data_IF_304523228205
#
_entry.id   IF_304523228205
#
_cell.length_a   1.000
_cell.length_b   1.000
_cell.length_c   1.000
_cell.angle_alpha   90.00
_cell.angle_beta   90.00
_cell.angle_gamma   90.00
#
_symmetry.space_group_name_H-M   'P 1'
#
loop_
_entity.id
_entity.type
_entity.pdbx_description
1 polymer ?
#
# COMPACT_ATOMS: atom_id res chain seq x y z
N UNK A 1 12.11 44.61 -57.74
CA UNK A 1 11.54 43.62 -57.85
C UNK A 1 12.28 43.50 -56.36
N UNK A 2 12.26 44.06 -55.51
CA UNK A 2 12.72 43.76 -54.26
C UNK A 2 12.09 44.61 -53.03
N UNK A 3 11.10 44.74 -53.19
CA UNK A 3 9.64 44.98 -52.23
C UNK A 3 9.23 44.18 -51.88
N UNK A 4 8.61 43.26 -52.55
CA UNK A 4 7.98 41.77 -52.31
C UNK A 4 8.78 40.88 -51.25
N UNK A 5 10.08 40.65 -51.60
CA UNK A 5 10.89 39.58 -50.46
C UNK A 5 11.01 40.49 -48.97
N UNK A 6 10.99 41.25 -49.28
CA UNK A 6 11.23 42.18 -47.46
C UNK A 6 10.07 42.24 -46.97
N UNK A 7 9.23 42.20 -47.56
CA UNK A 7 7.52 42.30 -46.69
C UNK A 7 7.42 40.91 -46.18
N UNK A 8 7.86 39.43 -47.10
CA UNK A 8 7.51 38.23 -47.15
C UNK A 8 8.58 37.80 -45.61
N UNK A 9 9.30 38.24 -45.35
CA UNK A 9 10.96 37.80 -44.28
C UNK A 9 10.56 38.49 -43.22
N UNK A 10 9.48 39.48 -43.03
CA UNK A 10 8.93 40.48 -42.01
C UNK A 10 7.66 39.84 -41.40
N UNK A 11 6.83 39.51 -42.22
CA UNK A 11 5.99 38.26 -41.69
C UNK A 11 6.30 37.39 -41.34
N UNK A 12 6.82 36.66 -41.44
CA UNK A 12 7.75 35.14 -41.16
C UNK A 12 8.76 35.57 -39.73
N UNK A 13 9.18 36.40 -39.51
CA UNK A 13 9.76 36.92 -38.13
C UNK A 13 8.87 37.37 -37.46
N UNK A 14 8.03 37.89 -37.79
CA UNK A 14 6.50 38.60 -37.03
C UNK A 14 5.48 37.17 -36.95
N UNK A 15 5.26 36.37 -37.33
CA UNK A 15 4.51 35.07 -36.75
C UNK A 15 5.59 34.07 -36.00
N UNK A 16 7.31 34.32 -36.23
CA UNK A 16 7.98 32.94 -35.29
C UNK A 16 8.47 34.24 -34.16
N UNK A 17 7.94 35.26 -33.59
CA UNK A 17 7.78 35.98 -32.28
C UNK A 17 6.44 35.81 -32.03
N UNK A 18 5.39 35.76 -32.54
CA UNK A 18 3.73 35.56 -32.13
C UNK A 18 4.03 34.14 -31.40
N UNK A 19 4.33 33.27 -31.96
CA UNK A 19 4.51 31.84 -31.80
C UNK A 19 5.04 31.87 -30.46
N UNK A 20 6.46 32.15 -30.55
CA UNK A 20 7.40 32.67 -29.37
C UNK A 20 6.92 33.00 -28.07
N UNK A 21 5.65 34.22 -28.21
CA UNK A 21 5.51 35.10 -27.11
C UNK A 21 4.34 33.72 -26.37
N UNK A 22 3.56 33.31 -27.46
CA UNK A 22 2.71 32.32 -27.49
C UNK A 22 2.75 30.94 -26.14
N UNK A 23 4.12 30.83 -26.54
CA UNK A 23 5.06 29.46 -25.65
C UNK A 23 5.30 30.47 -24.63
N UNK A 24 6.05 31.39 -24.38
CA UNK A 24 6.32 31.76 -23.11
C UNK A 24 5.42 32.79 -21.76
N UNK A 25 3.80 32.69 -22.88
CA UNK A 25 2.66 33.03 -22.09
C UNK A 25 2.52 31.78 -21.38
N UNK A 26 2.11 30.66 -21.83
CA UNK A 26 1.73 29.09 -21.61
C UNK A 26 2.42 29.09 -20.84
N UNK A 27 4.43 28.97 -20.56
CA UNK A 27 4.83 28.46 -19.49
C UNK A 27 4.72 29.52 -18.78
N UNK A 28 4.56 30.69 -18.87
CA UNK A 28 4.38 31.25 -17.46
C UNK A 28 2.82 31.28 -16.46
N UNK A 29 1.76 30.90 -17.59
CA UNK A 29 0.88 30.76 -16.75
C UNK A 29 1.08 29.21 -16.49
N UNK A 30 1.94 28.09 -16.83
CA UNK A 30 1.97 27.16 -16.24
C UNK A 30 2.68 27.22 -15.19
N UNK A 31 3.94 28.15 -14.71
CA UNK A 31 4.73 28.22 -13.78
C UNK A 31 3.94 29.05 -12.81
N UNK A 32 2.98 29.83 -12.89
CA UNK A 32 1.94 30.68 -12.16
C UNK A 32 1.08 29.31 -11.75
N UNK A 33 0.43 28.46 -12.35
CA UNK A 33 -0.47 27.16 -11.71
C UNK A 33 0.33 26.87 -10.77
N UNK A 34 1.50 26.70 -10.93
CA UNK A 34 2.40 25.59 -9.73
C UNK A 34 2.79 26.71 -8.96
N UNK A 35 3.52 27.72 -8.97
CA UNK A 35 3.25 28.67 -7.76
C UNK A 35 2.38 28.62 -7.13
N UNK A 36 0.75 28.75 -7.54
CA UNK A 36 -0.43 29.05 -6.71
C UNK A 36 -0.90 27.67 -6.27
N UNK A 37 -0.38 26.66 -6.76
CA UNK A 37 -0.38 25.13 -6.21
C UNK A 37 0.35 24.94 -5.09
N UNK A 38 1.62 25.34 -5.36
CA UNK A 38 2.50 25.41 -4.21
C UNK A 38 2.34 26.72 -3.04
N UNK A 39 1.53 27.78 -2.98
CA UNK A 39 1.08 28.47 -2.67
C UNK A 39 -0.04 27.95 -1.33
N UNK A 40 -1.01 27.30 -2.19
CA UNK A 40 -2.03 27.06 -1.77
C UNK A 40 -1.83 25.64 -0.77
N UNK A 41 -0.82 25.05 -1.13
CA UNK A 41 -0.05 23.76 0.63
C UNK A 41 0.47 24.12 1.41
N UNK A 42 1.45 25.69 1.93
CA UNK A 42 1.53 26.19 2.58
C UNK A 42 1.04 26.61 3.70
N UNK A 43 0.98 25.83 4.71
CA UNK A 43 1.06 26.76 5.93
C UNK A 43 1.76 27.25 6.18
N UNK A 44 1.99 28.71 6.33
CA UNK A 44 2.77 29.28 7.03
C UNK A 44 2.50 29.74 8.40
N UNK A 45 3.18 29.13 9.17
CA UNK A 45 3.72 29.15 10.28
C UNK A 45 4.68 29.76 10.69
N UNK A 46 4.45 31.08 11.54
CA UNK A 46 5.42 31.67 12.23
C UNK A 46 6.87 30.90 12.72
N UNK A 47 7.14 30.00 12.59
CA UNK A 47 7.85 28.67 12.57
C UNK A 47 9.40 29.20 11.74
N UNK A 48 10.33 28.64 12.17
CA UNK A 48 11.31 28.15 11.44
C UNK A 48 11.40 27.19 10.38
N UNK A 49 10.21 26.75 10.36
CA UNK A 49 9.89 25.22 10.05
C UNK A 49 8.81 25.62 8.80
N UNK A 50 9.01 24.89 7.37
CA UNK A 50 8.30 24.89 6.51
C UNK A 50 7.29 23.68 6.44
N UNK A 51 5.76 24.04 6.75
CA UNK A 51 5.11 22.64 6.97
C UNK A 51 4.15 22.82 5.44
N UNK A 52 3.40 21.46 5.14
CA UNK A 52 2.69 20.93 3.83
C UNK A 52 1.49 20.24 4.58
N UNK A 53 0.61 20.78 4.28
CA UNK A 53 -0.79 20.12 4.26
C UNK A 53 -1.27 19.44 2.75
N UNK A 54 -1.50 18.36 3.08
CA UNK A 54 -1.99 17.38 1.66
C UNK A 54 -3.09 16.37 2.11
N UNK A 55 -3.81 16.23 1.44
CA UNK A 55 -5.11 15.13 1.70
C UNK A 55 -5.37 14.59 0.33
N UNK A 56 -6.59 13.77 0.14
CA UNK A 56 -7.77 13.43 -0.21
C UNK A 56 -9.45 12.90 0.14
N UNK A 57 -9.90 14.35 0.18
CA UNK A 57 -11.58 13.42 0.38
C UNK A 57 -12.12 12.68 -0.66
N UNK A 58 -12.34 11.24 0.30
CA UNK A 58 -13.02 10.18 -0.79
C UNK A 58 -14.18 10.26 -0.39
N UNK A 59 -15.02 9.40 -1.55
CA UNK A 59 -16.40 9.27 -0.92
C UNK A 59 -16.15 7.95 -2.16
N UNK A 60 -16.48 6.75 -1.45
CA UNK A 60 -16.76 5.64 -1.97
C UNK A 60 -18.43 5.06 -1.79
N UNK A 61 -18.93 4.64 -3.11
CA UNK A 61 -19.99 4.09 -2.94
C UNK A 61 -19.74 2.46 -3.62
N UNK A 62 -20.40 1.70 -2.60
CA UNK A 62 -20.10 0.32 -2.75
C UNK A 62 -21.15 -0.75 -3.19
N UNK A 63 -21.30 -1.63 -3.34
CA UNK A 63 -22.09 -2.92 -3.34
C UNK A 63 -21.63 -4.01 -3.53
N UNK A 64 -22.06 -4.61 -2.57
CA UNK A 64 -21.38 -6.37 -2.25
C UNK A 64 -22.44 -7.17 -2.71
N UNK A 65 -21.75 -8.71 -3.02
CA UNK A 65 -23.33 -9.73 -3.80
C UNK A 65 -22.05 -10.45 -3.23
N UNK A 66 -22.48 -11.13 -1.92
CA UNK A 66 -22.31 -12.35 -1.48
C UNK A 66 -21.10 -11.70 0.49
N UNK A 67 -21.03 -12.72 0.97
CA UNK A 67 -20.80 -12.11 2.34
C UNK A 67 -19.39 -11.88 2.05
N UNK A 68 -18.90 -10.79 2.86
CA UNK A 68 -17.49 -10.09 2.76
C UNK A 68 -17.16 -9.59 4.36
N UNK A 69 -15.61 -9.68 4.65
CA UNK A 69 -14.62 -9.56 5.32
C UNK A 69 -15.42 -7.81 6.38
N UNK A 70 -15.25 -7.07 5.15
CA UNK A 70 -15.32 -5.80 5.07
C UNK A 70 -16.31 -4.68 3.87
N UNK A 71 -17.31 -4.14 4.24
CA UNK A 71 -18.29 -3.73 3.40
C UNK A 71 -17.90 -2.62 2.23
N UNK A 72 -16.61 -2.15 2.89
CA UNK A 72 -16.29 -0.52 1.97
C UNK A 72 -14.70 -1.15 1.48
N UNK A 73 -14.38 -1.87 1.91
CA UNK A 73 -12.52 -2.43 1.04
C UNK A 73 -12.48 -3.82 1.40
N UNK A 74 -13.34 -4.94 1.06
CA UNK A 74 -13.25 -6.31 1.37
C UNK A 74 -12.33 -6.97 0.57
N UNK A 75 -11.06 -7.68 1.57
CA UNK A 75 -10.32 -8.77 1.21
C UNK A 75 -10.84 -10.10 0.92
N UNK A 76 -11.62 -10.59 1.86
CA UNK A 76 -12.36 -11.87 1.76
C UNK A 76 -13.64 -12.27 1.14
N UNK A 77 -14.14 -13.30 1.03
CA UNK A 77 -15.55 -13.70 0.44
C UNK A 77 -15.49 -14.92 2.34
N UNK A 78 -16.82 -14.27 2.85
CA UNK A 78 -17.01 -15.35 4.10
C UNK A 78 -18.37 -16.09 3.98
N UNK A 79 -18.57 -16.93 4.83
CA UNK A 79 -19.87 -17.57 4.63
C UNK A 79 -20.73 -16.86 5.09
N UNK A 80 -22.44 -17.03 4.81
CA UNK A 80 -23.08 -16.35 4.81
C UNK A 80 -23.98 -16.84 6.08
N UNK A 81 -23.85 -15.98 6.70
CA UNK A 81 -24.72 -16.41 8.38
C UNK A 81 -26.54 -16.12 8.70
N UNK A 82 -27.32 -17.06 8.26
CA UNK A 82 -28.48 -16.91 7.90
C UNK A 82 -29.01 -16.59 9.02
N UNK A 83 -29.88 -15.68 9.36
CA UNK A 83 -30.57 -15.18 8.10
C UNK A 83 -30.60 -13.76 7.15
N UNK A 84 -29.17 -13.31 7.38
CA UNK A 84 -28.95 -12.16 6.90
C UNK A 84 -29.02 -11.99 5.32
N UNK A 85 -28.54 -11.02 5.04
CA UNK A 85 -28.29 -10.81 3.63
C UNK A 85 -26.92 -10.94 3.12
N UNK A 86 -26.66 -11.95 2.21
CA UNK A 86 -25.44 -11.56 1.51
C UNK A 86 -25.21 -10.58 0.74
N UNK A 87 -26.15 -9.60 0.47
CA UNK A 87 -25.96 -8.33 -0.29
C UNK A 87 -25.85 -7.04 0.19
N UNK A 88 -24.84 -6.33 0.30
CA UNK A 88 -24.88 -4.95 0.80
C UNK A 88 -24.47 -3.87 -0.42
N UNK A 89 -25.51 -2.58 0.04
CA UNK A 89 -24.82 -0.95 -0.53
C UNK A 89 -24.84 -0.44 0.56
N UNK A 90 -23.73 0.83 0.39
CA UNK A 90 -23.78 1.49 1.36
C UNK A 90 -22.55 2.72 0.32
N UNK A 91 -22.10 3.87 1.49
CA UNK A 91 -21.30 4.86 0.81
C UNK A 91 -20.50 4.70 2.46
N UNK A 92 -19.49 5.58 1.96
CA UNK A 92 -18.23 5.47 2.98
C UNK A 92 -17.37 6.79 2.65
N UNK A 93 -16.82 7.79 3.61
CA UNK A 93 -15.50 8.40 3.16
C UNK A 93 -14.12 8.36 4.29
N UNK A 94 -14.46 7.09 5.13
CA UNK A 94 -13.56 6.86 5.94
C UNK A 94 -12.33 6.78 5.47
N UNK A 95 -12.02 6.02 4.24
CA UNK A 95 -10.55 5.98 3.48
C UNK A 95 -10.59 7.61 3.23
N UNK A 96 -10.76 8.43 2.78
CA UNK A 96 -10.41 9.98 2.98
C UNK A 96 -8.86 10.12 4.05
N UNK A 97 -7.87 10.91 3.36
CA UNK A 97 -6.20 10.92 3.95
C UNK A 97 -6.15 12.25 3.86
N UNK A 98 -4.65 12.62 5.28
CA UNK A 98 -4.91 13.74 5.82
C UNK A 98 -3.16 13.80 6.11
N UNK A 99 -2.63 13.90 5.03
CA UNK A 99 -1.17 14.15 5.39
C UNK A 99 -0.45 15.44 6.12
N UNK A 100 0.72 15.62 6.64
CA UNK A 100 1.33 16.84 7.17
C UNK A 100 3.28 16.43 7.23
N UNK A 101 3.72 17.30 6.35
CA UNK A 101 5.14 17.09 6.39
C UNK A 101 5.72 18.33 6.63
N UNK A 102 6.70 18.26 7.37
CA UNK A 102 7.39 19.18 8.45
C UNK A 102 9.26 19.34 7.98
N UNK A 103 9.33 20.29 6.99
CA UNK A 103 10.77 20.18 6.59
C UNK A 103 11.81 20.83 7.77
N UNK A 104 12.65 20.09 8.03
CA UNK A 104 13.80 20.94 9.39
C UNK A 104 14.69 21.67 8.31
N UNK A 105 15.88 21.62 9.58
CA UNK A 105 17.08 22.24 9.13
C UNK A 105 18.18 21.13 8.62
N UNK A 106 19.45 21.60 7.75
CA UNK A 106 20.31 20.59 7.53
C UNK A 106 21.07 20.42 8.85
N UNK A 107 21.21 19.12 9.18
CA UNK A 107 21.93 18.31 10.46
C UNK A 107 23.06 17.69 9.74
N UNK A 108 24.56 18.17 10.03
CA UNK A 108 25.01 17.20 10.06
C UNK A 108 25.34 16.82 8.33
N UNK A 109 25.02 17.81 7.07
CA UNK A 109 24.77 17.97 5.62
C UNK A 109 23.81 17.23 5.44
N UNK A 110 22.66 16.55 6.24
CA UNK A 110 21.48 15.83 5.76
C UNK A 110 20.62 16.93 5.55
N UNK A 111 19.33 17.28 4.54
CA UNK A 111 18.18 17.50 4.52
C UNK A 111 17.72 16.45 5.73
N UNK A 112 16.31 17.45 6.69
CA UNK A 112 15.31 16.73 7.76
C UNK A 112 14.28 16.61 7.15
N UNK A 113 13.29 16.03 7.19
CA UNK A 113 12.18 16.06 7.12
C UNK A 113 11.08 14.96 8.18
N UNK A 114 10.43 15.20 8.50
CA UNK A 114 8.96 14.47 8.88
C UNK A 114 7.83 14.37 8.11
N UNK A 115 7.50 13.80 8.16
CA UNK A 115 5.57 13.42 7.85
C UNK A 115 5.00 12.36 9.54
N UNK A 116 3.89 12.35 8.94
CA UNK A 116 2.48 12.19 9.24
C UNK A 116 1.09 12.09 8.56
N UNK A 117 1.03 10.88 8.45
CA UNK A 117 -0.38 10.74 7.38
C UNK A 117 -1.46 9.71 8.32
N UNK A 118 -2.52 10.45 7.75
CA UNK A 118 -3.83 9.45 9.02
C UNK A 118 -5.16 9.11 7.75
N UNK A 119 -5.94 8.34 8.36
CA UNK A 119 -6.90 8.32 7.56
C UNK A 119 -7.80 7.93 8.72
N UNK A 120 -9.11 7.48 8.46
CA UNK A 120 -10.28 7.59 9.36
C UNK A 120 -11.18 6.04 9.36
N UNK A 121 -10.26 5.17 9.19
CA UNK A 121 -10.11 3.44 9.11
C UNK A 121 -9.95 2.97 10.04
N UNK A 122 -9.66 3.26 11.16
CA UNK A 122 -9.55 3.00 12.25
C UNK A 122 -10.48 1.72 13.28
N UNK A 123 -11.52 1.80 12.73
CA UNK A 123 -12.60 1.48 13.16
C UNK A 123 -14.10 2.36 13.48
N UNK A 124 -14.89 1.25 14.29
CA UNK A 124 -16.08 2.33 14.56
C UNK A 124 -16.00 2.81 16.28
N UNK A 125 -16.64 3.77 16.10
CA UNK A 125 -16.82 4.14 17.36
C UNK A 125 -17.48 3.02 18.58
N UNK A 126 -16.76 1.99 19.80
CA UNK A 126 -18.18 1.54 20.49
C UNK A 126 -19.03 2.36 20.74
N UNK A 127 -20.18 1.67 21.06
CA UNK A 127 -21.51 2.20 21.89
C UNK A 127 -21.87 3.81 21.11
N UNK A 128 -21.66 3.61 19.85
CA UNK A 128 -23.18 4.61 19.03
C UNK A 128 -24.63 3.87 19.20
N UNK A 129 -25.66 4.95 19.52
CA UNK A 129 -26.86 4.47 19.46
C UNK A 129 -27.23 4.75 18.60
N UNK A 130 -26.90 5.18 17.38
CA UNK A 130 -27.37 5.62 15.71
C UNK A 130 -26.46 4.79 15.02
N UNK A 131 -25.78 4.57 14.80
CA UNK A 131 -24.71 3.75 13.76
C UNK A 131 -24.41 4.76 12.80
N UNK A 132 -23.66 5.98 13.01
CA UNK A 132 -23.61 7.03 12.40
C UNK A 132 -22.26 6.15 11.94
N UNK A 133 -22.07 6.31 10.48
CA UNK A 133 -20.86 5.50 10.48
C UNK A 133 -19.45 6.42 9.93
N UNK A 134 -19.12 7.19 11.66
CA UNK A 134 -17.72 7.64 11.93
C UNK A 134 -17.18 7.06 12.08
N UNK A 135 -15.47 6.90 11.19
CA UNK A 135 -14.47 6.62 10.92
C UNK A 135 -13.82 6.81 12.16
N UNK A 136 -13.04 6.26 13.20
CA UNK A 136 -11.76 6.31 13.76
C UNK A 136 -10.67 6.97 13.07
N UNK A 137 -10.30 8.35 13.35
CA UNK A 137 -8.84 8.24 13.04
C UNK A 137 -7.63 7.48 13.48
N UNK A 138 -6.77 7.21 12.65
CA UNK A 138 -5.79 6.67 12.25
C UNK A 138 -4.60 6.63 12.04
N UNK A 139 -3.47 6.36 12.52
CA UNK A 139 -2.03 6.79 12.06
C UNK A 139 -1.57 5.68 11.05
N UNK A 140 -1.50 6.20 9.90
CA UNK A 140 -0.71 5.34 8.56
C UNK A 140 0.87 5.18 9.02
N UNK A 141 0.99 6.21 8.72
CA UNK A 141 2.79 6.60 8.40
C UNK A 141 3.05 7.70 9.61
N UNK A 142 4.65 7.71 10.38
CA UNK A 142 5.30 8.66 10.80
C UNK A 142 6.66 8.47 10.85
N UNK A 143 7.05 9.29 10.13
CA UNK A 143 8.57 9.55 9.36
C UNK A 143 9.24 10.49 9.63
N UNK A 144 10.48 10.10 10.23
CA UNK A 144 11.35 10.71 10.19
C UNK A 144 12.51 10.43 9.23
N UNK A 145 13.23 11.78 8.47
CA UNK A 145 14.32 11.58 7.58
C UNK A 145 15.50 12.20 7.25
N UNK A 146 16.89 11.78 7.57
CA UNK A 146 17.48 12.29 7.10
C UNK A 146 18.60 11.71 5.94
N UNK A 147 18.34 12.79 4.90
CA UNK A 147 18.75 12.84 3.33
C UNK A 147 20.11 13.29 2.86
N UNK A 148 21.26 12.51 2.76
CA UNK A 148 22.35 12.96 2.38
C UNK A 148 22.35 12.68 0.48
N UNK A 149 23.69 13.30 0.14
CA UNK A 149 23.09 12.95 -1.16
C UNK A 149 22.79 11.52 -2.15
N UNK A 150 23.45 10.07 -1.61
CA UNK A 150 23.20 9.02 -1.66
C UNK A 150 22.90 8.05 -0.37
N UNK A 151 22.51 8.78 0.21
CA UNK A 151 22.47 8.03 1.81
C UNK A 151 20.81 8.64 2.56
N UNK A 152 19.92 8.02 2.96
CA UNK A 152 18.86 8.22 3.66
C UNK A 152 18.85 7.55 4.61
N UNK A 153 18.45 7.53 5.95
CA UNK A 153 18.12 7.43 7.23
C UNK A 153 16.85 7.56 7.49
N UNK A 154 16.41 6.62 7.92
CA UNK A 154 14.73 6.57 7.95
C UNK A 154 14.05 6.08 9.26
N UNK A 155 13.37 7.01 10.27
CA UNK A 155 13.29 6.21 11.22
C UNK A 155 11.47 6.40 11.35
N UNK A 156 10.72 5.55 12.19
CA UNK A 156 9.05 5.71 12.48
C UNK A 156 8.85 4.57 11.78
N UNK A 157 6.98 4.87 11.75
CA UNK A 157 6.26 3.91 11.45
C UNK A 157 6.25 3.96 9.85
N UNK A 158 6.15 3.20 9.26
CA UNK A 158 6.15 3.39 7.29
C UNK A 158 5.72 1.58 6.95
N UNK A 159 5.03 1.85 5.70
CA UNK A 159 5.20 1.17 4.94
C UNK A 159 6.40 0.19 4.79
N UNK A 160 5.98 -1.32 4.35
CA UNK A 160 7.56 -2.13 4.11
C UNK A 160 8.03 -2.36 2.72
N UNK A 161 9.78 -1.48 3.29
CA UNK A 161 10.13 -0.91 2.39
C UNK A 161 11.24 -2.39 1.44
N UNK A 162 10.64 -3.83 1.81
CA UNK A 162 10.81 -4.88 1.02
C UNK A 162 9.97 -5.25 -0.02
N UNK A 163 8.55 -4.78 0.62
CA UNK A 163 7.24 -5.14 -0.20
C UNK A 163 7.11 -3.41 -0.33
N UNK A 164 7.44 -2.88 -1.59
CA UNK A 164 7.50 -1.53 -1.77
C UNK A 164 6.34 -1.13 -2.44
N UNK A 165 5.51 -2.32 -3.69
CA UNK A 165 4.60 -2.30 -4.40
C UNK A 165 3.19 -2.63 -3.99
N UNK A 166 2.13 -2.19 -4.65
CA UNK A 166 0.90 -2.07 -4.27
C UNK A 166 0.12 -2.30 -5.46
N UNK A 167 -0.97 -3.05 -6.13
CA UNK A 167 -1.73 -2.82 -7.14
C UNK A 167 -2.23 -1.27 -7.19
N UNK A 168 -2.89 -0.62 -8.04
CA UNK A 168 -3.34 0.48 -8.06
C UNK A 168 -4.94 0.47 -7.74
N UNK A 169 -5.55 1.19 -6.93
CA UNK A 169 -6.94 1.58 -6.56
C UNK A 169 -6.90 2.66 -5.55
N UNK A 170 -8.14 3.71 -6.14
CA UNK A 170 -8.69 4.43 -4.80
C UNK A 170 -9.72 4.10 -4.65
N UNK A 171 -10.37 2.97 -4.62
CA UNK A 171 -11.55 2.57 -4.21
C UNK A 171 -11.38 2.20 -2.77
N UNK A 172 -9.81 1.18 -2.52
CA UNK A 172 -9.57 1.09 -1.27
C UNK A 172 -8.29 1.73 -1.07
N UNK A 173 -8.52 2.68 -0.77
CA UNK A 173 -6.70 3.45 -0.16
C UNK A 173 -6.72 3.55 1.86
N UNK A 174 -7.51 2.24 2.48
CA UNK A 174 -7.79 1.68 3.83
C UNK A 174 -6.61 1.39 3.90
N UNK A 175 -6.48 0.21 2.85
CA UNK A 175 -6.12 -1.31 3.08
C UNK A 175 -5.69 -0.98 1.60
N UNK A 176 -4.55 -1.69 1.12
CA UNK A 176 -4.06 -1.62 -0.17
C UNK A 176 -4.59 -3.04 -0.74
N UNK A 177 -5.13 -2.60 -1.98
CA UNK A 177 -5.80 -3.52 -2.89
C UNK A 177 -5.12 -4.96 -3.25
N UNK A 178 -5.53 -6.17 -2.83
CA UNK A 178 -4.94 -7.85 -3.12
C UNK A 178 -4.49 -8.03 -1.95
N UNK A 179 -5.30 -7.16 -0.76
CA UNK A 179 -4.43 -7.58 0.94
C UNK A 179 -5.66 -8.91 1.02
N UNK A 180 -4.55 -10.17 1.50
CA UNK A 180 -4.82 -11.60 2.13
C UNK A 180 -4.70 -12.11 0.56
N UNK A 181 -4.96 -11.50 -0.60
CA UNK A 181 -4.67 -12.29 -1.78
C UNK A 181 -3.03 -11.90 -2.74
N UNK A 182 -2.09 -11.74 -1.62
CA UNK A 182 -0.62 -12.09 -2.26
C UNK A 182 0.31 -10.82 -2.23
N UNK A 183 -1.13 -9.44 -1.98
CA UNK A 183 -0.08 -8.38 -1.31
C UNK A 183 0.39 -8.38 -0.01
N UNK A 184 1.57 -8.80 0.14
CA UNK A 184 2.43 -7.93 1.67
C UNK A 184 2.42 -6.31 1.58
N UNK A 185 1.83 -6.44 2.83
CA UNK A 185 1.54 -5.13 3.16
C UNK A 185 1.88 -4.68 5.02
N UNK A 186 2.30 -3.74 5.27
CA UNK A 186 1.83 -3.52 6.77
C UNK A 186 2.37 -1.37 7.03
N UNK A 187 1.95 -0.96 8.38
CA UNK A 187 2.92 0.17 8.59
C UNK A 187 3.42 -0.56 10.16
N UNK A 188 4.67 -0.06 9.89
CA UNK A 188 5.17 -0.79 10.80
C UNK A 188 6.28 0.08 11.06
N UNK A 189 6.42 0.49 12.47
CA UNK A 189 7.98 0.79 13.55
C UNK A 189 8.93 0.46 12.68
N UNK A 190 9.90 1.56 12.26
CA UNK A 190 11.28 0.82 11.79
C UNK A 190 12.58 1.70 11.35
N UNK A 191 13.21 1.05 11.86
CA UNK A 191 14.73 2.35 11.64
C UNK A 191 15.60 1.59 10.19
N UNK A 192 15.69 2.39 9.15
CA UNK A 192 16.35 2.09 7.97
C UNK A 192 17.35 2.61 7.37
N UNK A 193 18.15 1.97 6.87
CA UNK A 193 19.19 3.10 6.19
C UNK A 193 19.02 2.47 4.40
N UNK A 194 18.95 3.58 3.53
CA UNK A 194 18.51 3.27 2.13
C UNK A 194 19.96 3.87 1.77
N UNK A 195 20.68 3.20 0.43
CA UNK A 195 22.08 3.75 -0.26
C UNK A 195 22.13 3.25 -1.80
N UNK A 196 22.07 4.44 -2.33
CA UNK A 196 21.41 4.70 -4.16
C UNK A 196 23.09 4.59 -4.14
N UNK A 197 23.11 3.53 -5.69
CA UNK A 197 24.53 3.20 -5.83
C UNK A 197 24.23 3.57 -7.73
N UNK A 198 25.02 4.39 -7.84
CA UNK A 198 24.64 4.98 -9.45
C UNK A 198 25.78 4.39 -10.24
N UNK A 199 25.48 3.94 -10.69
CA UNK A 199 25.95 2.44 -12.14
C UNK A 199 26.20 3.15 -13.38
N UNK A 200 25.33 3.67 -13.66
CA UNK A 200 25.89 5.19 -15.36
C UNK A 200 24.42 5.59 -14.82
N UNK A 201 24.61 6.65 -16.08
CA UNK A 201 23.53 7.92 -16.03
C UNK A 201 21.96 7.16 -16.54
N UNK A 202 22.34 5.99 -16.38
CA UNK A 202 20.37 5.16 -16.66
C UNK A 202 20.44 4.41 -15.77
N UNK A 203 21.47 3.73 -15.17
CA UNK A 203 21.26 2.75 -14.26
C UNK A 203 21.68 2.93 -12.73
N UNK A 204 20.93 2.73 -12.27
CA UNK A 204 21.05 2.69 -10.32
C UNK A 204 20.93 1.42 -9.74
N UNK A 205 21.59 1.29 -8.31
CA UNK A 205 21.03 0.04 -7.81
C UNK A 205 20.75 0.85 -6.01
N UNK A 206 19.92 0.58 -5.72
CA UNK A 206 18.93 1.23 -4.03
C UNK A 206 19.39 -0.25 -2.95
N UNK A 207 20.18 -0.08 -2.51
CA UNK A 207 20.62 -1.25 -1.45
C UNK A 207 19.58 -0.65 0.30
N UNK A 208 18.35 -1.13 0.90
CA UNK A 208 18.10 -0.88 1.76
C UNK A 208 18.13 -2.19 2.62
N UNK A 209 18.39 -1.80 4.45
CA UNK A 209 18.89 -2.40 5.48
C UNK A 209 18.13 -2.04 6.67
N UNK A 210 16.94 -2.40 7.57
CA UNK A 210 16.38 -1.77 8.27
C UNK A 210 15.97 -2.75 9.86
N UNK A 211 15.67 -2.33 10.48
CA UNK A 211 15.03 -2.87 11.70
C UNK A 211 13.87 -2.91 11.72
N UNK A 212 12.68 -3.73 12.24
CA UNK A 212 11.58 -3.18 11.94
C UNK A 212 10.91 -3.67 13.96
N UNK A 213 9.52 -3.40 14.18
CA UNK A 213 8.82 -4.08 15.07
C UNK A 213 8.55 -5.47 14.54
N UNK A 214 8.60 -6.41 15.24
CA UNK A 214 8.34 -7.88 15.22
C UNK A 214 6.65 -7.75 15.24
N UNK A 215 5.73 -7.63 14.59
CA UNK A 215 4.43 -7.66 14.57
C UNK A 215 3.92 -9.05 14.30
N UNK A 216 2.75 -9.64 14.83
CA UNK A 216 2.40 -10.93 14.30
C UNK A 216 1.14 -10.90 14.12
N UNK A 217 0.47 -11.30 13.10
CA UNK A 217 -0.87 -11.35 12.33
C UNK A 217 -2.12 -12.00 13.42
N UNK A 218 -1.60 -12.92 14.27
CA UNK A 218 -2.74 -13.74 14.98
C UNK A 218 -2.95 -13.38 16.31
N UNK A 219 -4.19 -13.86 16.85
CA UNK A 219 -4.45 -13.30 18.27
C UNK A 219 -3.96 -13.57 19.01
N UNK A 220 -3.54 -11.70 19.48
CA UNK A 220 -3.20 -11.47 21.36
C UNK A 220 -3.70 -11.98 22.64
N UNK A 221 -3.01 -12.37 23.23
CA UNK A 221 -3.58 -12.82 24.04
C UNK A 221 -4.35 -12.63 25.36
N UNK A 222 -4.53 -11.21 24.98
CA UNK A 222 -5.34 -10.10 26.19
C UNK A 222 -6.11 -8.77 25.32
N UNK A 223 -7.35 -8.62 26.05
CA UNK A 223 -8.08 -7.34 26.19
C UNK A 223 -7.04 -6.37 25.48
N UNK A 224 -7.23 -5.83 24.16
CA UNK A 224 -6.53 -4.90 23.78
C UNK A 224 -6.67 -2.92 24.29
N UNK A 225 -7.51 -3.56 25.52
CA UNK A 225 -7.20 -1.88 26.52
C UNK A 225 -6.19 -1.26 27.06
N UNK A 226 -5.12 -2.64 27.19
CA UNK A 226 -3.64 -2.25 27.30
C UNK A 226 -2.47 -2.79 26.15
N UNK A 227 -1.90 -1.73 26.15
CA UNK A 227 -0.63 -2.40 24.78
C UNK A 227 0.47 -3.11 25.49
N UNK A 228 -0.58 -4.44 25.32
CA UNK A 228 0.09 -5.99 25.76
C UNK A 228 1.11 -5.95 24.57
N UNK A 229 2.64 -6.40 24.49
CA UNK A 229 3.25 -6.82 23.77
C UNK A 229 2.46 -8.15 22.31
N UNK A 230 2.96 -7.68 21.51
CA UNK A 230 2.38 -8.86 20.58
C UNK A 230 3.44 -10.92 20.20
N UNK A 231 2.95 -11.35 19.94
CA UNK A 231 4.01 -12.57 20.19
C UNK A 231 5.20 -12.37 19.71
N UNK A 232 5.54 -11.84 18.50
CA UNK A 232 7.23 -10.84 17.87
C UNK A 232 7.29 -10.58 18.52
N UNK A 233 6.64 -9.07 19.62
CA UNK A 233 7.82 -8.26 20.95
C UNK A 233 8.04 -8.76 22.23
N UNK A 234 7.48 -9.97 22.32
CA UNK A 234 7.74 -11.20 23.47
C UNK A 234 8.89 -11.81 23.17
N UNK A 235 9.10 -12.12 21.53
CA UNK A 235 10.46 -12.37 21.44
C UNK A 235 11.71 -11.43 21.87
N UNK A 236 11.55 -10.25 22.67
CA UNK A 236 12.59 -9.83 23.11
C UNK A 236 13.66 -9.10 21.84
N UNK A 237 13.44 -9.18 20.78
CA UNK A 237 14.67 -8.84 19.59
C UNK A 237 13.52 -8.37 18.71
N UNK A 238 14.00 -7.39 17.50
CA UNK A 238 13.55 -6.78 16.39
C UNK A 238 13.49 -7.73 15.21
N UNK A 239 12.39 -7.35 14.41
CA UNK A 239 12.68 -7.82 12.72
C UNK A 239 13.71 -7.39 12.19
N UNK A 240 14.24 -8.08 11.33
CA UNK A 240 15.11 -7.70 10.90
C UNK A 240 14.39 -7.72 9.03
N UNK A 241 14.95 -6.67 8.02
CA UNK A 241 14.74 -7.20 6.33
C UNK A 241 15.49 -5.93 6.08
N UNK A 242 15.98 -6.75 4.72
CA UNK A 242 16.88 -6.35 4.03
C UNK A 242 16.15 -6.29 2.15
N UNK A 243 16.29 -4.83 1.46
CA UNK A 243 15.75 -5.18 -0.17
C UNK A 243 17.18 -4.99 -1.26
N UNK A 244 17.68 -4.77 -2.25
CA UNK A 244 18.27 -4.57 -3.57
C UNK A 244 17.46 -4.61 -4.61
N UNK A 245 17.57 -3.35 -5.17
CA UNK A 245 16.78 -3.07 -6.22
C UNK A 245 17.61 -2.18 -6.99
N UNK A 246 17.38 -2.67 -8.81
CA UNK A 246 17.86 -2.40 -9.62
C UNK A 246 17.22 -1.84 -10.63
N UNK A 247 17.62 -0.46 -11.10
CA UNK A 247 16.50 0.70 -11.49
C UNK A 247 17.11 1.31 -13.08
N UNK A 248 16.81 0.60 -14.14
CA UNK A 248 17.29 1.32 -15.80
C UNK A 248 16.06 2.08 -16.15
N UNK A 249 16.72 3.41 -16.53
CA UNK A 249 15.89 4.04 -16.84
C UNK A 249 15.37 3.73 -19.09
N UNK A 250 14.59 3.49 -19.01
CA UNK A 250 13.88 2.56 -20.68
C UNK A 250 12.94 3.53 -21.13
N UNK A 251 13.48 4.34 -22.50
CA UNK A 251 12.33 5.04 -22.69
C UNK A 251 11.66 6.14 -22.58
N UNK A 252 12.43 7.15 -21.51
CA UNK A 252 12.06 7.87 -20.36
C UNK A 252 10.93 6.98 -19.23
N UNK A 253 10.99 6.01 -19.10
CA UNK A 253 10.27 5.38 -17.99
C UNK A 253 11.31 4.18 -17.24
N UNK A 254 11.12 4.03 -16.03
CA UNK A 254 11.75 3.02 -15.07
C UNK A 254 11.40 1.67 -15.73
N UNK A 255 12.29 1.11 -15.61
CA UNK A 255 11.93 -0.55 -15.20
C UNK A 255 12.97 -1.00 -14.05
N UNK A 256 12.58 -1.57 -13.17
CA UNK A 256 12.96 -1.86 -11.90
C UNK A 256 12.54 -3.15 -11.20
N UNK A 257 13.97 -3.96 -10.89
CA UNK A 257 13.43 -5.34 -10.41
C UNK A 257 13.77 -5.18 -8.95
N UNK A 258 13.65 -5.43 -7.94
CA UNK A 258 13.75 -5.68 -6.50
C UNK A 258 13.45 -7.17 -6.10
N UNK A 259 14.77 -7.75 -4.96
CA UNK A 259 14.65 -8.60 -4.28
C UNK A 259 14.74 -8.48 -2.89
N UNK A 260 14.10 -8.89 -2.00
CA UNK A 260 14.06 -8.58 -0.65
C UNK A 260 13.95 -9.85 0.29
N UNK A 261 14.34 -9.60 1.78
CA UNK A 261 14.26 -10.65 2.60
C UNK A 261 13.26 -10.27 4.20
N UNK A 262 13.08 -11.14 4.93
CA UNK A 262 12.60 -10.33 6.23
C UNK A 262 12.64 -11.83 6.74
N UNK A 263 13.05 -11.32 8.54
CA UNK A 263 13.44 -12.43 8.97
C UNK A 263 12.67 -11.81 10.55
N UNK A 264 11.78 -12.14 11.14
CA UNK A 264 11.05 -12.45 12.61
C UNK A 264 10.87 -13.40 13.41
N UNK A 265 11.78 -13.62 14.89
CA UNK A 265 11.62 -13.99 15.59
C UNK A 265 9.74 -13.88 16.70
N UNK A 266 9.18 -15.00 16.87
CA UNK A 266 8.15 -15.44 17.83
C UNK A 266 8.41 -15.63 18.58
N UNK A 267 7.38 -15.66 19.64
CA UNK A 267 7.89 -16.56 21.30
C UNK A 267 5.99 -16.54 21.90
N UNK A 268 5.93 -17.75 21.60
CA UNK A 268 4.63 -18.06 22.03
C UNK A 268 4.22 -18.71 23.26
N UNK A 269 4.60 -18.56 24.03
CA UNK A 269 4.92 -19.09 25.89
C UNK A 269 5.72 -20.61 25.76
N UNK A 270 6.23 -20.86 27.02
CA UNK A 270 6.40 -21.85 27.91
C UNK A 270 7.83 -22.40 26.80
N UNK A 271 8.58 -21.79 26.62
CA UNK A 271 9.60 -21.62 25.92
C UNK A 271 9.80 -22.60 24.43
N UNK A 272 8.59 -22.25 23.73
CA UNK A 272 8.26 -22.09 22.50
C UNK A 272 8.28 -20.91 21.16
N UNK A 273 9.40 -21.33 20.71
CA UNK A 273 9.29 -19.79 19.60
C UNK A 273 9.39 -20.51 17.98
N UNK A 274 8.98 -19.05 17.11
CA UNK A 274 8.82 -19.69 15.79
C UNK A 274 9.63 -19.17 15.05
N UNK A 275 10.92 -19.25 14.28
CA UNK A 275 11.22 -17.84 13.16
C UNK A 275 10.45 -17.74 12.35
N UNK A 276 9.84 -16.52 12.16
CA UNK A 276 9.25 -15.91 10.89
C UNK A 276 10.62 -15.51 9.60
N UNK A 277 9.61 -15.87 8.48
CA UNK A 277 10.54 -15.84 7.30
C UNK A 277 9.68 -14.79 6.10
N UNK A 278 10.74 -14.34 5.04
CA UNK A 278 9.89 -14.06 3.87
C UNK A 278 10.73 -13.74 3.07
N UNK A 279 11.04 -14.42 1.66
CA UNK A 279 11.73 -13.75 0.71
C UNK A 279 10.64 -13.03 -0.69
N UNK A 280 11.40 -12.39 -0.93
CA UNK A 280 10.39 -11.29 -2.01
C UNK A 280 10.87 -11.10 -3.31
N UNK A 281 9.96 -10.93 -4.48
CA UNK A 281 10.71 -10.41 -5.22
C UNK A 281 9.62 -9.40 -5.79
N UNK A 282 9.91 -8.01 -6.79
CA UNK A 282 9.37 -7.19 -7.01
C UNK A 282 9.79 -6.52 -8.73
N UNK A 283 8.73 -6.53 -9.60
CA UNK A 283 9.15 -6.36 -10.76
C UNK A 283 8.26 -4.53 -11.17
N UNK A 284 8.88 -4.00 -12.01
CA UNK A 284 8.23 -2.20 -12.37
C UNK A 284 8.48 -2.59 -13.51
N UNK A 285 7.69 -3.11 -14.92
CA UNK A 285 8.14 -2.89 -16.23
C UNK A 285 7.83 -2.43 -17.07
N UNK A 286 7.77 -1.05 -17.92
CA UNK A 286 7.65 -0.62 -18.93
C UNK A 286 7.69 -1.29 -19.95
N UNK A 287 6.20 -1.44 -20.25
CA UNK A 287 6.08 -2.43 -21.49
C UNK A 287 6.28 -1.61 -22.73
N UNK A 288 5.13 -0.96 -22.84
CA UNK A 288 5.16 0.83 -24.06
C UNK A 288 5.05 1.62 -22.84
N UNK A 289 4.85 2.67 -23.91
CA UNK A 289 4.62 3.78 -23.36
C UNK A 289 3.42 4.05 -22.40
N UNK A 290 2.25 3.56 -23.14
CA UNK A 290 1.14 3.27 -22.47
C UNK A 290 0.58 1.85 -21.56
N UNK A 291 2.00 1.17 -21.67
CA UNK A 291 1.25 0.20 -21.11
C UNK A 291 2.44 -0.53 -20.05
N UNK A 292 2.35 -0.74 -18.94
CA UNK A 292 3.34 -1.26 -17.89
C UNK A 292 2.74 -2.14 -17.00
N UNK A 293 4.00 -3.52 -16.53
CA UNK A 293 3.55 -4.42 -15.58
C UNK A 293 3.95 -4.27 -14.60
N UNK A 294 3.22 -4.38 -13.39
CA UNK A 294 4.19 -4.12 -11.49
C UNK A 294 3.71 -5.62 -11.18
N UNK A 295 4.13 -5.97 -9.94
CA UNK A 295 3.85 -6.99 -9.50
C UNK A 295 4.79 -7.57 -8.57
N UNK A 296 4.53 -8.29 -7.38
CA UNK A 296 5.44 -9.08 -6.44
C UNK A 296 5.05 -9.97 -5.72
N UNK A 297 5.78 -11.12 -5.77
CA UNK A 297 5.56 -12.64 -5.30
C UNK A 297 6.20 -12.70 -3.93
N UNK A 298 5.99 -14.01 -3.13
CA UNK A 298 6.42 -13.90 -2.04
C UNK A 298 6.52 -15.64 -1.57
N UNK A 299 7.56 -16.02 -0.91
CA UNK A 299 7.07 -17.30 -0.11
C UNK A 299 7.74 -16.47 1.22
N UNK A 300 6.94 -17.65 2.28
CA UNK A 300 7.59 -17.22 3.34
C UNK A 300 6.86 -18.23 4.61
N UNK A 301 7.22 -18.30 5.68
CA UNK A 301 6.27 -18.55 7.10
C UNK A 301 6.14 -17.58 8.08
N UNK A 302 5.34 -18.02 8.78
CA UNK A 302 5.11 -17.12 9.93
C UNK A 302 4.56 -15.31 9.53
N UNK A 303 3.96 -15.36 8.23
CA UNK A 303 4.07 -14.06 7.83
C UNK A 303 2.76 -12.93 8.13
N UNK A 304 1.83 -13.37 9.12
CA UNK A 304 0.93 -12.88 8.91
C UNK A 304 0.88 -11.58 9.41
N UNK A 305 1.83 -11.06 10.39
CA UNK A 305 1.89 -9.36 10.45
C UNK A 305 2.34 -8.79 9.35
N UNK A 306 2.67 -9.46 8.17
CA UNK A 306 3.07 -8.55 7.01
C UNK A 306 1.77 -9.45 6.03
N UNK A 307 0.58 -9.10 6.57
CA UNK A 307 -0.75 -9.40 5.92
C UNK A 307 -0.78 -10.66 4.66
N UNK A 308 0.45 -11.61 4.75
CA UNK A 308 0.86 -12.94 4.32
C UNK A 308 -0.05 -13.78 4.92
N UNK A 309 -0.26 -15.56 4.19
CA UNK A 309 -1.07 -16.76 4.36
C UNK A 309 -2.19 -16.43 4.94
N UNK A 310 -3.14 -15.29 4.77
CA UNK A 310 -4.38 -14.92 4.94
C UNK A 310 -4.58 -14.57 6.28
N UNK A 311 -3.48 -14.24 6.89
CA UNK A 311 -3.51 -13.73 8.35
C UNK A 311 -3.11 -15.18 9.56
N UNK A 312 -2.05 -16.20 8.84
CA UNK A 312 -2.41 -17.22 9.53
C UNK A 312 -1.03 -17.12 10.00
N UNK A 313 -0.49 -17.22 11.06
CA UNK A 313 0.71 -17.51 11.47
C UNK A 313 1.75 -18.83 11.96
N UNK A 314 0.73 -19.47 12.60
CA UNK A 314 1.33 -20.35 13.31
C UNK A 314 -0.23 -21.63 13.61
N UNK A 315 0.38 -22.66 13.34
CA UNK A 315 -0.75 -24.35 13.30
C UNK A 315 -0.36 -24.71 14.98
N UNK A 316 -1.36 -24.84 15.70
CA UNK A 316 -1.37 -25.63 17.38
C UNK A 316 -2.10 -26.66 17.14
N UNK A 317 -1.44 -27.43 17.55
CA UNK A 317 -2.10 -29.32 18.18
C UNK A 317 -2.89 -29.17 19.08
N UNK A 318 -3.09 -27.95 20.02
CA UNK A 318 -4.22 -27.43 20.94
C UNK A 318 -4.17 -26.02 21.75
N UNK A 319 -4.70 -25.90 22.49
CA UNK A 319 -4.43 -24.39 22.95
C UNK A 319 -3.25 -23.60 23.60
N UNK A 320 -2.81 -22.77 23.37
CA UNK A 320 -1.89 -22.16 22.95
C UNK A 320 -1.40 -21.75 24.71
N UNK A 321 -2.40 -22.25 25.99
CA UNK A 321 -2.55 -22.02 27.62
C UNK A 321 -1.87 -23.37 27.59
N UNK A 322 -1.72 -24.41 27.31
CA UNK A 322 -1.46 -26.03 27.40
C UNK A 322 -0.03 -26.08 27.22
N UNK A 323 0.99 -26.14 27.93
CA UNK A 323 2.28 -25.93 27.44
C UNK A 323 2.80 -27.96 26.61
N UNK A 324 2.50 -28.51 26.50
CA UNK A 324 2.55 -29.56 25.93
C UNK A 324 1.56 -29.29 24.13
N UNK A 325 1.20 -28.17 23.84
CA UNK A 325 0.63 -28.13 22.83
C UNK A 325 1.89 -27.43 21.44
N UNK A 326 2.22 -28.70 20.65
CA UNK A 326 3.06 -28.00 19.67
C UNK A 326 2.61 -26.91 19.12
N UNK A 327 3.62 -25.85 18.70
CA UNK A 327 3.52 -24.84 17.58
C UNK A 327 4.21 -24.71 16.60
N UNK A 328 3.81 -24.25 15.54
CA UNK A 328 5.10 -24.65 14.13
C UNK A 328 3.97 -23.34 13.31
N UNK A 329 5.06 -22.29 12.67
CA UNK A 329 5.68 -21.29 11.79
C UNK A 329 4.45 -22.09 10.43
N UNK A 330 3.28 -21.82 10.31
CA UNK A 330 2.75 -21.88 8.55
C UNK A 330 3.80 -21.16 7.60
N UNK A 331 3.51 -21.88 6.51
CA UNK A 331 4.35 -22.12 5.07
C UNK A 331 3.45 -21.17 4.65
N UNK A 332 3.62 -20.24 3.51
CA UNK A 332 2.98 -19.90 2.79
C UNK A 332 3.53 -18.94 1.63
N UNK A 333 2.94 -18.91 0.51
CA UNK A 333 3.24 -17.85 -0.64
C UNK A 333 2.45 -17.61 -1.24
N UNK A 334 2.83 -16.35 -1.80
CA UNK A 334 1.45 -15.44 -2.55
C UNK A 334 2.14 -14.49 -3.54
N UNK A 335 1.43 -13.76 -4.10
CA UNK A 335 1.89 -12.86 -5.18
C UNK A 335 0.66 -12.67 -6.32
N UNK A 336 0.83 -11.07 -6.61
CA UNK A 336 -0.08 -10.56 -7.40
C UNK A 336 0.48 -9.98 -8.28
N UNK A 337 -0.40 -9.24 -9.68
CA UNK A 337 0.36 -8.87 -10.61
C UNK A 337 -0.67 -8.09 -11.60
N UNK A 338 -0.33 -6.55 -11.76
CA UNK A 338 -1.32 -5.77 -12.45
C UNK A 338 -0.43 -5.42 -13.68
N UNK A 339 -1.59 -5.32 -14.95
CA UNK A 339 -1.20 -4.66 -16.16
C UNK A 339 -2.18 -3.48 -15.84
N UNK A 340 -0.85 -2.20 -16.16
CA UNK A 340 -1.81 -0.69 -16.25
C UNK A 340 -1.98 -0.38 -17.93
N UNK A 341 -2.94 0.19 -18.49
CA UNK A 341 -2.75 0.70 -19.90
C UNK A 341 -3.52 2.27 -19.16
N UNK A 342 -2.29 3.18 -19.69
CA UNK A 342 -2.69 4.76 -19.72
C UNK A 342 -2.39 5.29 -20.73
N UNK A 343 -2.94 5.47 -21.93
CA UNK A 343 -3.12 6.42 -23.02
C UNK A 343 -2.74 7.71 -22.71
N UNK A 344 -3.27 7.88 -22.24
CA UNK A 344 -3.47 9.78 -21.77
C UNK A 344 -2.81 9.95 -19.90
N UNK A 345 -2.53 11.03 -19.86
CA UNK A 345 -2.05 11.08 -18.28
C UNK A 345 -3.00 11.23 -17.17
N UNK A 346 -4.35 11.49 -17.73
CA UNK A 346 -5.72 11.83 -16.99
C UNK A 346 -6.66 10.85 -17.32
N UNK A 347 -6.33 9.58 -17.63
CA UNK A 347 -7.35 8.16 -18.08
C UNK A 347 -6.44 6.67 -18.11
N UNK A 348 -6.63 5.95 -17.21
CA UNK A 348 -5.69 4.55 -17.06
C UNK A 348 -6.90 3.73 -16.10
N UNK A 349 -6.71 2.25 -17.34
CA UNK A 349 -7.35 1.01 -16.61
C UNK A 349 -6.15 0.50 -16.21
N UNK A 350 -7.07 -0.69 -15.14
CA UNK A 350 -6.02 -1.58 -14.80
C UNK A 350 -6.59 -3.00 -14.22
N UNK A 351 -5.85 -4.25 -14.33
CA UNK A 351 -6.40 -5.37 -14.41
C UNK A 351 -5.34 -6.03 -13.37
N UNK A 352 -5.95 -6.20 -12.47
CA UNK A 352 -4.88 -6.82 -11.13
C UNK A 352 -5.49 -8.32 -11.32
N UNK A 353 -4.25 -9.12 -10.62
CA UNK A 353 -4.84 -10.53 -9.87
C UNK A 353 -3.84 -10.83 -9.04
N UNK A 354 -4.24 -11.46 -7.73
CA UNK A 354 -3.60 -11.91 -6.67
C UNK A 354 -4.18 -12.93 -5.86
N UNK A 355 -3.37 -14.55 -5.65
CA UNK A 355 -3.24 -15.11 -5.12
C UNK A 355 -2.71 -15.14 -3.61
N UNK A 356 -2.85 -15.70 -2.48
CA UNK A 356 -2.49 -15.94 -1.55
C UNK A 356 -2.53 -17.56 -0.86
N UNK A 357 -1.70 -18.05 -0.66
CA UNK A 357 -1.88 -19.68 -0.57
C UNK A 357 -1.10 -20.37 0.76
N UNK A 358 -1.36 -20.20 1.90
CA UNK A 358 -1.14 -20.97 2.38
C UNK A 358 -1.19 -22.42 2.86
N UNK A 359 -0.07 -23.30 3.47
CA UNK A 359 -0.02 -24.41 2.57
C UNK A 359 -0.79 -25.59 3.21
N UNK A 360 -1.48 -25.58 2.57
CA UNK A 360 -3.17 -27.06 2.96
C UNK A 360 -2.53 -28.03 3.83
N UNK A 361 -1.78 -28.94 3.18
CA UNK A 361 -0.86 -30.22 3.41
C UNK A 361 -0.50 -30.04 5.28
N UNK A 362 0.14 -28.54 5.13
CA UNK A 362 0.22 -28.63 6.90
C UNK A 362 -0.98 -27.79 7.56
N UNK A 363 -1.90 -27.14 7.06
CA UNK A 363 -3.31 -27.51 7.59
C UNK A 363 -3.58 -28.45 8.11
N UNK A 364 -3.87 -29.36 7.08
CA UNK A 364 -4.58 -30.50 7.59
C UNK A 364 -4.38 -31.42 8.33
N UNK A 365 -2.81 -31.62 8.83
CA UNK A 365 -2.31 -31.98 9.87
C UNK A 365 -2.68 -31.28 11.07
N UNK A 366 -3.40 -30.07 11.38
CA UNK A 366 -3.55 -29.50 12.31
C UNK A 366 -4.88 -28.89 12.51
N UNK A 367 -5.80 -29.64 12.41
CA UNK A 367 -7.07 -29.02 11.83
C UNK A 367 -8.37 -28.39 12.89
N UNK A 368 -7.52 -28.71 14.23
CA UNK A 368 -7.52 -28.43 15.81
C UNK A 368 -7.05 -26.80 16.01
N UNK A 369 -6.52 -26.28 14.59
CA UNK A 369 -5.69 -24.73 15.35
C UNK A 369 -6.82 -23.81 15.22
N UNK A 370 -6.78 -22.85 16.27
CA UNK A 370 -7.75 -21.78 16.60
C UNK A 370 -6.90 -20.68 15.95
N UNK A 371 -7.61 -20.01 14.66
CA UNK A 371 -7.44 -18.69 14.00
C UNK A 371 -7.89 -17.57 14.94
N UNK A 372 -7.91 -16.62 14.59
CA UNK A 372 -8.35 -15.68 15.04
C UNK A 372 -10.17 -15.23 14.57
N UNK A 373 -10.22 -15.97 12.82
CA UNK A 373 -11.20 -16.15 12.50
C UNK A 373 -12.22 -17.27 12.75
N UNK A 374 -11.45 -18.15 13.57
CA UNK A 374 -11.96 -19.40 13.71
C UNK A 374 -12.23 -20.70 12.21
N UNK A 375 -11.33 -19.87 11.41
CA UNK A 375 -11.82 -20.85 9.79
C UNK A 375 -9.95 -20.55 9.22
N UNK A 376 -9.86 -22.22 8.94
CA UNK A 376 -8.37 -22.07 8.22
C UNK A 376 -8.89 -21.75 7.06
N UNK A 377 -8.21 -20.94 6.46
CA UNK A 377 -7.69 -20.81 5.11
C UNK A 377 -7.02 -21.70 4.31
N UNK A 378 -7.30 -22.01 2.76
CA UNK A 378 -6.39 -22.87 2.13
C UNK A 378 -5.94 -22.03 1.37
N UNK A 379 -6.63 -21.20 0.46
CA UNK A 379 -6.10 -19.83 -0.75
C UNK A 379 -7.38 -19.01 -0.69
N UNK A 380 -6.55 -17.77 -0.69
CA UNK A 380 -7.58 -16.24 -1.40
C UNK A 380 -7.01 -15.78 -2.32
N UNK A 381 -8.33 -15.52 -3.59
CA UNK A 381 -7.89 -14.79 -5.01
C UNK A 381 -9.21 -13.72 -5.07
N UNK A 382 -8.17 -13.04 -5.78
CA UNK A 382 -8.79 -12.05 -6.01
C UNK A 382 -8.80 -11.10 -7.92
N UNK A 383 -9.27 -11.54 -9.07
CA UNK A 383 -9.26 -10.53 -9.61
C UNK A 383 -9.60 -9.14 -9.73
N UNK A 384 -9.24 -8.00 -10.37
CA UNK A 384 -9.15 -6.53 -9.93
C UNK A 384 -9.07 -6.41 -11.49
N UNK A 385 -10.55 -5.56 -11.68
CA UNK A 385 -10.54 -4.76 -12.84
C UNK A 385 -10.96 -2.79 -12.33
N UNK A 386 -10.10 -1.80 -12.80
CA UNK A 386 -10.66 -0.15 -12.52
C UNK A 386 -10.39 0.64 -13.75
N UNK A 387 -11.30 1.43 -13.91
CA UNK A 387 -10.96 2.73 -14.50
C UNK A 387 -10.94 3.81 -14.00
N UNK A 388 -10.07 4.86 -13.82
CA UNK A 388 -9.57 5.71 -13.02
C UNK A 388 -9.25 6.94 -14.14
N UNK A 389 -10.23 8.05 -14.01
CA UNK A 389 -10.32 9.22 -14.89
C UNK A 389 -10.20 10.28 -13.85
N UNK A 390 -8.73 11.37 -14.01
CA UNK A 390 -8.59 12.34 -13.66
C UNK A 390 -9.49 14.15 -14.22
N UNK A 391 -10.21 14.17 -14.02
CA UNK A 391 -11.06 15.15 -14.55
C UNK A 391 -10.09 16.59 -14.50
N UNK A 392 -9.70 16.83 -13.47
CA UNK A 392 -8.60 18.00 -12.99
C UNK A 392 -7.57 16.90 -12.24
N UNK A 393 -6.52 18.17 -11.85
CA UNK A 393 -5.18 17.45 -11.08
C UNK A 393 -5.53 17.09 -9.50
N UNK A 394 -6.42 18.35 -9.49
CA UNK A 394 -7.42 17.61 -7.77
C UNK A 394 -8.82 16.72 -7.45
N UNK A 395 -9.12 16.58 -9.23
CA UNK A 395 -10.25 15.96 -8.94
C UNK A 395 -10.09 14.52 -9.53
N UNK A 396 -10.48 13.41 -8.97
CA UNK A 396 -10.23 11.92 -9.76
C UNK A 396 -11.87 11.22 -9.51
N UNK A 397 -11.93 10.24 -10.61
CA UNK A 397 -13.22 9.42 -10.19
C UNK A 397 -13.06 8.28 -10.41
N UNK A 398 -13.00 6.63 -9.91
CA UNK A 398 -12.40 5.80 -10.58
C UNK A 398 -14.26 4.83 -10.45
N UNK A 399 -14.60 3.55 -11.02
CA UNK A 399 -15.25 2.54 -11.31
C UNK A 399 -14.53 1.54 -10.63
N UNK A 400 -14.18 0.49 -10.18
CA UNK A 400 -13.94 -0.84 -9.77
C UNK A 400 -14.76 -2.22 -9.20
N UNK A 401 -13.97 -2.98 -9.83
CA UNK A 401 -14.94 -4.29 -10.09
C UNK A 401 -13.57 -5.45 -9.49
N UNK A 402 -14.10 -6.20 -8.13
CA UNK A 402 -13.48 -7.13 -7.76
C UNK A 402 -14.12 -8.34 -7.36
N UNK A 403 -13.57 -9.27 -7.87
CA UNK A 403 -14.28 -10.93 -7.17
C UNK A 403 -13.12 -11.57 -6.28
N UNK A 404 -14.04 -11.91 -5.41
CA UNK A 404 -13.16 -12.55 -4.30
C UNK A 404 -13.47 -14.19 -4.41
N UNK A 405 -12.55 -14.65 -4.17
CA UNK A 405 -12.69 -16.13 -4.21
C UNK A 405 -12.10 -16.57 -2.56
N UNK A 406 -12.61 -17.20 -1.35
CA UNK A 406 -12.17 -17.54 -0.41
C UNK A 406 -12.05 -19.27 -0.41
N UNK A 407 -11.25 -20.08 -0.32
CA UNK A 407 -11.25 -21.75 -0.32
C UNK A 407 -10.57 -21.91 1.50
N UNK A 408 -11.78 -22.35 2.05
CA UNK A 408 -11.68 -23.24 3.63
C UNK A 408 -10.36 -24.23 3.83
N UNK A 409 -10.02 -24.98 4.73
CA UNK A 409 -9.58 -26.49 4.80
C UNK A 409 -10.50 -27.24 4.49
N UNK A 410 -11.98 -27.02 5.04
CA UNK A 410 -13.19 -28.49 4.48
C UNK A 410 -13.77 -28.29 3.17
N UNK A 411 -13.14 -27.63 2.58
CA UNK A 411 -13.70 -28.10 1.19
C UNK A 411 -14.18 -27.13 0.50
N UNK A 412 -14.91 -26.12 1.14
CA UNK A 412 -15.98 -24.88 1.26
C UNK A 412 -15.36 -24.01 0.07
N UNK A 413 -15.79 -23.50 -0.58
CA UNK A 413 -15.42 -22.12 -1.01
C UNK A 413 -16.66 -20.75 -1.27
N UNK A 414 -16.40 -20.01 -0.82
CA UNK A 414 -17.10 -18.95 -1.11
C UNK A 414 -16.57 -17.56 -1.54
N UNK A 415 -17.63 -16.95 -2.38
CA UNK A 415 -17.45 -15.92 -3.25
C UNK A 415 -18.14 -14.81 -3.13
N UNK A 416 -17.44 -13.74 -3.16
CA UNK A 416 -18.33 -12.42 -3.51
C UNK A 416 -17.89 -11.85 -4.26
N UNK A 417 -18.80 -10.52 -5.09
CA UNK A 417 -18.51 -9.77 -6.00
C UNK A 417 -18.39 -8.84 -5.25
N UNK A 418 -17.56 -7.36 -5.50
CA UNK A 418 -17.52 -6.24 -5.10
C UNK A 418 -17.58 -5.11 -6.21
N UNK A 419 -18.19 -4.22 -6.17
CA UNK A 419 -18.49 -2.87 -7.33
C UNK A 419 -18.33 -1.63 -6.69
N UNK A 420 -17.43 -1.08 -6.68
CA UNK A 420 -17.27 0.71 -6.08
C UNK A 420 -17.18 1.91 -7.25
N UNK A 421 -17.67 2.47 -6.61
CA UNK A 421 -17.80 4.35 -7.86
C UNK A 421 -16.98 4.95 -6.80
N UNK A 422 -15.79 5.67 -6.65
CA UNK A 422 -15.53 6.30 -6.40
C UNK A 422 -15.11 8.12 -6.75
N UNK A 423 -15.18 8.95 -5.62
CA UNK A 423 -14.51 10.12 -6.42
C UNK A 423 -13.68 10.57 -5.23
N UNK A 424 -12.69 11.46 -5.37
CA UNK A 424 -11.61 11.99 -4.62
C UNK A 424 -11.41 13.47 -5.00
N UNK A 425 -11.20 14.52 -4.00
CA UNK A 425 -10.43 15.39 -4.37
C UNK A 425 -9.36 15.54 -3.39
N UNK A 426 -8.66 15.95 -4.27
CA UNK A 426 -7.10 16.10 -3.81
C UNK A 426 -6.34 17.50 -2.87
N UNK A 427 -5.90 17.64 -2.03
CA UNK A 427 -5.74 18.93 -1.94
C UNK A 427 -4.39 19.07 -1.02
#
# INVERSE_FOLDING_TARGET
MNSAQTATSDQNQARSLADRVSDLEEGQDLLNSKLIDQSQTKVESGSKYRVRLSGIVLLNLFENRGTVDSTDFPSLALESEQPFSSASFGGSVRQSQIGIEAFGPKIGGARTSASADFDFAGGFPQNTINDEAMGVLRLRTGVVRFDWQNTSLVGGQDFLFFSPLSPTSIATLATPALSYAGNLWSWTPQVRVEHRIPLSDKSSMMLQLGMLDSLTGDVQPVDRQDANPSWGEQSGQPAYAARVAWTHALNGQNLTLGAGGYYGRQFWGYGRSVDGWASMLDVSIPLTKAFSLTGEYYRGRAVAGLWGGIGQDVLMSGSIFNPTSVIKGLDSMGGWMQLKFQPRENFQINAAYGQDNPFARELDRFPNTHTYSGYLYTRNQSPLVNFIYQIRSDLEISVEYRHLRTMYLNDDTQSANHYDATIGYKF
#
